data_IF_626365820211
#
_entry.id   IF_626365820211
#
_cell.length_a   1.000
_cell.length_b   1.000
_cell.length_c   1.000
_cell.angle_alpha   90.00
_cell.angle_beta   90.00
_cell.angle_gamma   90.00
#
_symmetry.space_group_name_H-M   'P 1'
#
loop_
_entity.id
_entity.type
_entity.pdbx_description
1 polymer ?
#
# COMPACT_ATOMS: atom_id res chain seq x y z
N UNK A 1 5.58 22.46 5.79
CA UNK A 1 5.99 21.13 5.29
C UNK A 1 4.83 20.93 5.62
N UNK A 2 3.77 20.27 3.91
CA UNK A 2 2.39 19.26 4.40
C UNK A 2 2.68 18.34 5.13
N UNK A 3 1.74 18.22 6.28
CA UNK A 3 1.68 17.25 6.84
C UNK A 3 0.30 16.32 6.05
N UNK A 4 0.81 15.47 5.54
CA UNK A 4 0.10 14.87 4.48
C UNK A 4 -0.66 13.47 5.82
N UNK A 5 -1.44 14.13 6.15
CA UNK A 5 -2.04 12.58 7.18
C UNK A 5 -2.97 12.14 6.12
N UNK A 6 -2.30 11.10 5.57
CA UNK A 6 -3.16 10.19 4.97
C UNK A 6 -3.76 9.10 6.17
N UNK A 7 -4.89 9.67 6.73
CA UNK A 7 -5.77 9.07 7.58
C UNK A 7 -6.45 7.72 7.15
N UNK A 8 -6.16 7.03 8.23
CA UNK A 8 -6.32 5.55 7.43
C UNK A 8 -7.50 5.28 7.31
N UNK A 9 -8.40 5.01 6.37
CA UNK A 9 -9.66 4.81 6.31
C UNK A 9 -10.20 3.64 7.13
N UNK A 10 -9.63 2.51 6.43
CA UNK A 10 -9.97 1.04 7.82
C UNK A 10 -9.18 0.64 8.98
N UNK A 11 -10.04 1.36 10.35
CA UNK A 11 -9.43 0.79 11.86
C UNK A 11 -8.63 0.03 11.66
N UNK A 12 -7.66 -0.12 12.55
CA UNK A 12 -6.46 -0.95 13.17
C UNK A 12 -6.02 -2.15 12.16
N UNK A 13 -5.70 -1.26 10.44
CA UNK A 13 -5.12 -1.62 9.60
C UNK A 13 -3.82 -1.28 9.54
N UNK A 14 -3.34 -0.84 10.18
CA UNK A 14 -1.78 0.26 10.42
C UNK A 14 -0.97 -0.73 10.51
N UNK A 15 -1.04 -1.82 11.35
CA UNK A 15 0.28 -2.64 11.11
C UNK A 15 0.19 -3.51 10.07
N UNK A 16 -0.73 -4.12 9.58
CA UNK A 16 -0.63 -5.05 8.27
C UNK A 16 0.08 -3.85 7.22
N UNK A 17 -0.54 -2.68 7.56
CA UNK A 17 0.02 -1.61 5.82
C UNK A 17 1.53 -1.44 6.64
N UNK A 18 2.00 -1.56 7.74
CA UNK A 18 3.36 -1.54 7.85
C UNK A 18 4.01 -2.27 7.81
N UNK A 19 3.64 -3.93 7.66
CA UNK A 19 4.42 -4.86 7.41
C UNK A 19 4.77 -4.66 6.15
N UNK A 20 3.83 -4.66 5.16
CA UNK A 20 3.49 -4.83 3.56
C UNK A 20 4.24 -3.43 3.15
N UNK A 21 4.49 -2.40 3.68
CA UNK A 21 5.40 -1.95 3.62
C UNK A 21 6.55 -1.43 3.95
N UNK A 22 7.00 -2.29 4.96
CA UNK A 22 8.76 -2.38 4.76
C UNK A 22 8.76 -4.06 4.22
N UNK A 23 8.08 -4.76 3.79
CA UNK A 23 8.01 -5.94 2.75
C UNK A 23 8.42 -4.89 1.52
N UNK A 24 7.59 -4.17 1.00
CA UNK A 24 7.65 -3.54 -0.69
C UNK A 24 9.37 -2.80 -0.32
N UNK A 25 9.45 -1.76 0.64
CA UNK A 25 10.39 -1.07 0.89
C UNK A 25 11.86 -2.51 0.44
N UNK A 26 12.14 -3.03 1.14
CA UNK A 26 13.09 -4.28 1.33
C UNK A 26 13.15 -4.70 -0.35
N UNK A 27 12.23 -5.03 -1.12
CA UNK A 27 12.19 -5.57 -2.45
C UNK A 27 12.93 -4.31 -3.58
N UNK A 28 12.31 -3.33 -3.37
CA UNK A 28 12.48 -1.86 -4.37
C UNK A 28 14.02 -1.44 -3.67
N UNK A 29 14.57 -2.58 -2.77
CA UNK A 29 15.60 -1.36 -2.25
C UNK A 29 15.98 0.05 -1.49
N UNK A 30 14.46 0.52 -1.21
CA UNK A 30 14.04 1.85 -0.31
C UNK A 30 14.16 1.54 0.91
N UNK A 31 15.03 2.41 1.44
CA UNK A 31 15.39 3.09 2.82
C UNK A 31 14.23 4.19 3.10
N UNK A 32 13.55 4.08 3.83
CA UNK A 32 12.44 4.80 4.24
C UNK A 32 12.92 5.64 5.25
N UNK A 33 12.77 6.94 5.11
CA UNK A 33 13.11 8.29 5.91
C UNK A 33 12.97 9.56 4.97
N UNK A 34 13.34 10.70 5.54
CA UNK A 34 13.00 11.99 5.41
C UNK A 34 14.48 12.04 4.40
N UNK A 35 15.72 12.24 4.44
CA UNK A 35 16.16 11.78 3.79
C UNK A 35 16.63 11.33 2.39
N UNK A 36 15.45 10.23 2.34
CA UNK A 36 15.32 9.59 1.04
C UNK A 36 14.38 10.57 0.19
N UNK A 37 14.40 10.17 -1.29
CA UNK A 37 14.21 10.91 -2.37
C UNK A 37 12.67 10.71 -2.42
N UNK A 38 11.84 11.77 -2.31
CA UNK A 38 10.41 11.59 -2.53
C UNK A 38 9.66 10.61 -3.14
N UNK A 39 10.30 10.47 -4.31
CA UNK A 39 9.77 9.28 -5.77
C UNK A 39 10.07 8.45 -5.12
N UNK A 40 11.30 7.87 -4.22
CA UNK A 40 11.32 6.35 -4.01
C UNK A 40 10.85 6.29 -2.80
N UNK A 41 10.75 6.98 -1.90
CA UNK A 41 9.37 7.18 -0.85
C UNK A 41 8.01 6.86 -1.37
N UNK A 42 7.27 7.80 -2.50
CA UNK A 42 6.46 7.44 -3.43
C UNK A 42 6.16 6.09 -3.92
N UNK A 43 7.61 5.05 -4.16
CA UNK A 43 7.00 4.51 -5.02
C UNK A 43 6.49 2.80 -4.31
N UNK A 44 7.21 3.41 -2.71
CA UNK A 44 6.48 2.09 -2.03
C UNK A 44 5.03 2.22 -1.68
N UNK A 45 4.62 3.53 -1.63
CA UNK A 45 3.14 3.36 -1.21
C UNK A 45 2.34 3.46 -2.52
N UNK A 46 2.92 3.74 -3.90
CA UNK A 46 2.10 3.28 -4.79
C UNK A 46 2.47 1.86 -5.37
N UNK A 47 3.26 0.75 -4.96
CA UNK A 47 2.77 -0.56 -4.71
C UNK A 47 1.91 -0.72 -3.81
N UNK A 48 1.83 -0.32 -2.61
CA UNK A 48 0.63 -0.86 -1.84
C UNK A 48 -0.61 -0.52 -2.15
N UNK A 49 -0.47 0.42 -2.84
CA UNK A 49 -1.68 0.95 -3.43
C UNK A 49 -2.12 -0.14 -4.54
N UNK A 50 -1.55 -0.69 -5.30
CA UNK A 50 -1.76 -1.20 -6.44
C UNK A 50 -1.82 -3.00 -6.58
N UNK A 51 -0.87 -3.37 -5.28
CA UNK A 51 -1.37 -4.40 -4.48
C UNK A 51 -3.10 -5.04 -4.53
N UNK A 52 -3.49 -3.87 -3.02
CA UNK A 52 -4.59 -3.58 -2.51
C UNK A 52 -6.02 -3.93 -3.41
N UNK A 53 -5.52 -2.87 -4.91
CA UNK A 53 -6.35 -2.24 -6.01
C UNK A 53 -6.31 -3.97 -6.34
N UNK A 54 -5.56 -4.34 -6.78
CA UNK A 54 -5.22 -5.76 -7.63
C UNK A 54 -6.28 -6.67 -6.78
N UNK A 55 -6.14 -6.87 -5.54
CA UNK A 55 -6.83 -7.70 -4.40
C UNK A 55 -8.16 -7.75 -4.47
N UNK A 56 -8.68 -6.33 -4.42
CA UNK A 56 -9.87 -6.21 -4.39
C UNK A 56 -10.48 -6.67 -5.61
N UNK A 57 -10.11 -6.41 -6.66
CA UNK A 57 -10.40 -6.89 -7.69
C UNK A 57 -10.54 -8.30 -8.13
N UNK A 58 -9.76 -9.07 -7.74
CA UNK A 58 -9.76 -10.43 -7.11
C UNK A 58 -10.88 -10.96 -6.72
N UNK A 59 -11.31 -10.23 -5.66
CA UNK A 59 -12.54 -10.79 -4.99
C UNK A 59 -13.64 -10.09 -5.91
N UNK A 60 -14.15 -9.07 -5.91
CA UNK A 60 -14.49 -8.69 -6.64
C UNK A 60 -15.02 -9.50 -8.21
N UNK A 61 -13.93 -9.93 -8.86
CA UNK A 61 -14.18 -10.78 -9.53
C UNK A 61 -14.43 -12.37 -9.47
N UNK A 62 -14.56 -12.94 -8.35
CA UNK A 62 -14.64 -14.05 -7.98
C UNK A 62 -16.50 -14.16 -7.28
N UNK A 63 -16.70 -12.81 -6.75
CA UNK A 63 -17.86 -13.03 -6.08
C UNK A 63 -19.32 -12.32 -7.38
N UNK A 64 -18.24 -11.93 -8.69
CA UNK A 64 -19.52 -11.88 -10.12
C UNK A 64 -19.39 -13.08 -10.43
N UNK A 65 -18.92 -14.16 -10.11
CA UNK A 65 -18.94 -15.52 -11.07
C UNK A 65 -19.61 -16.24 -10.12
N UNK A 66 -20.10 -16.28 -8.74
CA UNK A 66 -20.75 -16.73 -7.58
C UNK A 66 -22.42 -16.94 -8.15
N UNK A 67 -22.78 -15.49 -8.88
CA UNK A 67 -24.25 -15.43 -9.20
C UNK A 67 -24.99 -15.53 -10.19
N UNK A 68 -24.11 -16.83 -11.06
CA UNK A 68 -25.30 -17.18 -12.29
C UNK A 68 -25.21 -18.46 -11.81
#
# INVERSE_FOLDING_TARGET
MARSSNKLLVPGIEQALDQIKYEIAQEFGVQLGSDTMSRANGSVGGEITKRLVAQAQSQLAGTNRTQS
#
